data_IF_021177358994
#
_entry.id   IF_021177358994
#
_cell.length_a   1.000
_cell.length_b   1.000
_cell.length_c   1.000
_cell.angle_alpha   90.00
_cell.angle_beta   90.00
_cell.angle_gamma   90.00
#
_symmetry.space_group_name_H-M   'P 1'
#
loop_
_entity.id
_entity.type
_entity.pdbx_description
1 polymer ?
#
# COMPACT_ATOMS: atom_id res chain seq x y z
N UNK A 1 -12.39 2.05 -2.42
CA UNK A 1 -12.01 0.98 -2.60
C UNK A 1 -11.30 -0.03 -3.31
N UNK A 2 -10.79 -0.06 -4.48
CA UNK A 2 -9.68 -0.78 -5.83
C UNK A 2 -8.71 -0.60 -4.78
N UNK A 3 -7.95 1.12 -4.17
CA UNK A 3 -6.65 1.04 -3.24
C UNK A 3 -6.33 -0.58 -2.54
N UNK A 4 -7.62 -0.11 -1.45
CA UNK A 4 -7.36 -1.62 -0.61
C UNK A 4 -7.37 -2.77 -0.84
N UNK A 5 -8.13 -3.16 -1.87
CA UNK A 5 -7.78 -4.41 -2.99
C UNK A 5 -6.06 -4.29 -3.65
N UNK A 6 -5.72 -3.25 -4.16
CA UNK A 6 -4.80 -3.50 -4.68
C UNK A 6 -3.72 -3.58 -3.91
N UNK A 7 -3.61 -3.17 -2.31
CA UNK A 7 -2.75 -3.04 -1.18
C UNK A 7 -3.01 -4.66 -0.65
N UNK A 8 -3.92 -4.86 -0.34
CA UNK A 8 -4.58 -6.66 -0.08
C UNK A 8 -3.88 -7.34 -1.10
N UNK A 9 -3.93 -6.97 -2.10
CA UNK A 9 -2.98 -8.27 -3.17
C UNK A 9 -1.47 -8.31 -2.75
N UNK A 10 -1.30 -6.54 -3.09
CA UNK A 10 0.54 -6.36 -2.87
C UNK A 10 1.03 -7.12 -1.69
N UNK A 11 0.27 -6.99 -0.86
CA UNK A 11 0.89 -7.45 0.72
C UNK A 11 0.85 -9.29 0.41
N UNK A 12 0.00 -9.62 0.21
CA UNK A 12 -0.17 -11.22 -0.18
C UNK A 12 0.98 -11.78 -1.10
N UNK A 13 1.17 -11.21 -1.84
CA UNK A 13 2.16 -10.84 -2.80
C UNK A 13 3.45 -11.23 -2.30
N UNK A 14 4.31 -10.14 -1.44
CA UNK A 14 5.14 -10.12 -0.83
C UNK A 14 5.46 -10.67 0.36
N UNK A 15 3.81 -11.50 0.70
CA UNK A 15 4.21 -12.55 2.29
C UNK A 15 4.53 -13.98 1.27
N UNK A 16 4.18 -14.24 0.53
CA UNK A 16 4.00 -15.14 -0.02
C UNK A 16 5.76 -15.23 -0.89
N UNK A 17 5.90 -14.48 -1.56
CA UNK A 17 7.73 -13.96 -1.50
C UNK A 17 8.84 -14.41 -0.56
N UNK A 18 8.37 -13.56 0.80
CA UNK A 18 8.89 -13.21 1.85
C UNK A 18 9.13 -15.29 2.44
N UNK A 19 7.99 -15.70 2.79
CA UNK A 19 7.88 -17.36 2.48
C UNK A 19 9.05 -17.98 1.69
N UNK A 20 8.50 -18.20 0.17
CA UNK A 20 9.71 -18.42 -0.59
C UNK A 20 10.89 -18.79 -0.32
N UNK A 21 11.20 -17.27 -0.13
CA UNK A 21 12.61 -16.91 0.13
C UNK A 21 13.60 -17.80 1.68
N UNK A 22 12.21 -17.86 2.41
CA UNK A 22 12.98 -18.67 3.62
C UNK A 22 12.98 -19.96 3.38
N UNK A 23 12.29 -20.37 2.85
CA UNK A 23 11.99 -21.90 2.48
C UNK A 23 13.76 -22.32 1.90
N UNK A 24 14.01 -21.51 0.75
CA UNK A 24 15.39 -21.52 0.30
C UNK A 24 16.41 -20.99 1.25
N UNK A 25 16.18 -20.00 1.77
CA UNK A 25 17.26 -20.27 3.02
C UNK A 25 17.86 -21.35 4.04
N UNK A 26 16.52 -21.73 4.56
CA UNK A 26 16.46 -22.67 5.12
C UNK A 26 17.07 -24.14 4.92
N UNK A 27 16.70 -24.39 3.08
CA UNK A 27 16.83 -26.10 3.06
C UNK A 27 17.66 -26.03 1.74
N UNK A 28 18.63 -25.04 2.02
CA UNK A 28 19.98 -24.81 1.24
C UNK A 28 19.88 -25.13 -0.88
N UNK A 29 19.77 -24.24 -1.73
CA UNK A 29 19.33 -24.86 -3.04
C UNK A 29 18.97 -25.74 -3.31
N UNK A 30 18.09 -26.92 -2.96
CA UNK A 30 17.42 -28.00 -3.48
C UNK A 30 15.54 -27.53 -4.15
N UNK A 31 15.31 -26.37 -3.82
CA UNK A 31 14.46 -25.57 -4.56
C UNK A 31 14.34 -25.14 -6.03
N UNK A 32 14.06 -25.28 -7.18
CA UNK A 32 13.65 -24.98 -8.18
C UNK A 32 13.90 -23.47 -8.19
N UNK A 33 14.39 -22.64 -9.23
CA UNK A 33 13.98 -21.05 -9.05
C UNK A 33 12.70 -20.93 -9.71
N UNK A 34 11.77 -20.12 -8.80
CA UNK A 34 10.53 -19.30 -9.25
C UNK A 34 11.02 -17.89 -10.32
N UNK A 35 10.13 -17.87 -10.84
CA UNK A 35 9.94 -16.87 -12.13
C UNK A 35 10.82 -15.81 -11.79
N UNK A 36 10.38 -15.09 -10.69
CA UNK A 36 11.18 -14.21 -9.94
C UNK A 36 12.89 -14.09 -9.58
N UNK A 37 13.10 -15.33 -8.81
CA UNK A 37 14.64 -15.47 -9.38
C UNK A 37 14.95 -15.74 -10.49
N UNK A 38 14.17 -16.36 -11.17
CA UNK A 38 14.75 -16.50 -12.95
C UNK A 38 14.93 -15.27 -13.34
N UNK A 39 14.72 -13.67 -13.17
CA UNK A 39 14.80 -12.92 -13.39
C UNK A 39 16.10 -12.29 -12.90
N UNK A 40 16.15 -12.24 -11.40
CA UNK A 40 17.30 -12.03 -10.63
C UNK A 40 18.55 -12.68 -11.26
N UNK A 41 18.50 -13.74 -11.30
CA UNK A 41 19.96 -14.59 -11.86
C UNK A 41 19.67 -14.76 -12.64
N UNK A 42 19.76 -14.12 -13.64
CA UNK A 42 19.87 -13.34 -14.93
C UNK A 42 20.83 -12.22 -15.31
N UNK A 43 19.86 -10.96 -14.21
CA UNK A 43 20.23 -9.72 -14.18
C UNK A 43 21.84 -9.76 -13.37
N UNK A 44 21.71 -10.73 -12.03
CA UNK A 44 23.19 -11.37 -11.16
C UNK A 44 23.96 -12.08 -11.89
N UNK A 45 23.85 -12.83 -12.99
CA UNK A 45 24.65 -13.27 -13.86
C UNK A 45 25.57 -12.46 -14.51
N UNK A 46 24.75 -11.58 -15.57
CA UNK A 46 25.19 -10.50 -16.36
C UNK A 46 26.00 -9.53 -15.69
N UNK A 47 25.48 -9.11 -14.65
CA UNK A 47 26.13 -8.20 -13.08
C UNK A 47 27.73 -8.23 -13.15
N UNK A 48 27.55 -9.70 -12.56
CA UNK A 48 28.84 -10.05 -12.08
C UNK A 48 29.89 -9.96 -13.13
N UNK A 49 30.06 -11.09 -14.53
CA UNK A 49 30.45 -11.42 -15.28
C UNK A 49 31.10 -9.60 -16.27
N UNK A 50 30.90 -8.64 -16.16
CA UNK A 50 30.33 -7.50 -16.40
C UNK A 50 31.65 -7.28 -15.83
N UNK A 51 31.18 -6.84 -14.12
CA UNK A 51 31.78 -6.64 -13.39
C UNK A 51 33.44 -6.79 -13.20
N UNK A 52 33.59 -8.05 -13.89
CA UNK A 52 35.20 -8.81 -13.51
C UNK A 52 36.05 -8.19 -14.88
N UNK A 53 35.26 -7.26 -15.46
CA UNK A 53 35.88 -6.99 -16.78
C UNK A 53 35.87 -5.16 -17.11
N UNK A 54 34.86 -4.76 -16.10
CA UNK A 54 34.93 -3.08 -16.20
C UNK A 54 35.69 -3.26 -14.82
N UNK A 55 36.40 -2.10 -15.37
CA UNK A 55 36.83 -0.97 -13.76
C UNK A 55 36.31 0.09 -13.20
N UNK A 56 34.86 0.15 -13.50
CA UNK A 56 34.14 1.01 -12.94
C UNK A 56 33.92 1.21 -11.79
N UNK A 57 33.60 2.01 -11.11
CA UNK A 57 33.16 1.87 -9.43
C UNK A 57 32.20 1.64 -9.07
N UNK A 58 31.02 1.69 -9.87
CA UNK A 58 29.89 1.24 -9.86
C UNK A 58 29.80 -0.43 -9.75
N UNK A 59 30.66 -1.28 -10.19
CA UNK A 59 30.90 -2.75 -10.42
C UNK A 59 31.36 -3.15 -9.15
N UNK A 60 31.93 -2.46 -8.58
CA UNK A 60 33.23 -2.62 -7.14
C UNK A 60 32.35 -2.69 -5.90
N UNK A 61 31.27 -2.11 -6.15
CA UNK A 61 30.07 -2.26 -5.26
C UNK A 61 29.36 -3.44 -5.16
N UNK A 62 29.27 -3.69 -6.49
CA UNK A 62 29.31 -5.53 -6.78
C UNK A 62 29.60 -6.62 -6.15
N UNK A 63 30.87 -6.64 -6.85
CA UNK A 63 32.54 -7.14 -6.23
C UNK A 63 32.55 -7.36 -4.40
N UNK A 64 31.80 -5.90 -3.78
CA UNK A 64 32.36 -6.23 -2.35
C UNK A 64 31.23 -7.06 -1.51
N UNK A 65 30.11 -6.56 -2.87
CA UNK A 65 29.01 -7.42 -2.14
C UNK A 65 29.04 -9.17 -2.04
N UNK A 66 29.85 -9.69 -3.32
CA UNK A 66 30.39 -11.03 -3.64
C UNK A 66 31.29 -11.00 -2.56
N UNK A 67 32.02 -10.64 -2.61
CA UNK A 67 33.13 -10.89 -1.11
C UNK A 67 32.52 -11.15 0.49
N UNK A 68 31.88 -10.22 0.57
CA UNK A 68 31.40 -10.03 1.60
C UNK A 68 29.54 -11.44 1.92
N UNK A 69 28.90 -11.83 1.12
CA UNK A 69 28.11 -12.31 1.11
C UNK A 69 27.88 -14.12 0.20
N UNK A 70 28.82 -13.86 -0.46
CA UNK A 70 28.97 -14.94 -1.20
C UNK A 70 30.32 -16.57 -0.71
N UNK A 71 30.10 -16.96 -1.90
CA UNK A 71 31.15 -18.44 -0.84
C UNK A 71 32.54 -17.93 -1.58
N UNK A 72 33.08 -17.72 -0.68
CA UNK A 72 34.69 -17.27 -0.93
C UNK A 72 35.46 -17.55 -2.14
N UNK A 73 35.17 -18.79 -2.62
CA UNK A 73 35.74 -19.04 -3.89
C UNK A 73 34.67 -18.12 -5.18
N UNK A 74 33.62 -17.20 -4.60
CA UNK A 74 33.70 -16.31 -6.05
C UNK A 74 34.10 -14.25 -5.66
N UNK A 75 35.02 -14.86 -4.42
CA UNK A 75 35.74 -13.13 -4.53
C UNK A 75 36.31 -12.84 -5.36
N UNK A 76 36.81 -11.39 -5.68
CA UNK A 76 37.77 -11.54 -6.23
C UNK A 76 38.89 -11.88 -6.25
N UNK A 77 39.40 -11.98 -4.74
CA UNK A 77 40.81 -12.88 -4.66
C UNK A 77 40.94 -14.13 -5.65
N UNK A 78 40.27 -14.97 -5.57
CA UNK A 78 40.35 -16.21 -6.15
C UNK A 78 39.69 -15.89 -7.80
N UNK A 79 39.05 -15.17 -8.10
CA UNK A 79 38.47 -14.94 -9.68
C UNK A 79 39.18 -14.05 -10.52
N UNK A 80 40.25 -13.11 -9.85
CA UNK A 80 40.74 -12.09 -10.45
C UNK A 80 41.46 -12.55 -11.64
N UNK A 81 40.48 -11.81 -13.11
CA UNK A 81 41.28 -12.36 -14.17
C UNK A 81 42.59 -11.84 -14.07
N UNK A 82 43.48 -12.69 -15.01
CA UNK A 82 44.56 -11.95 -15.91
C UNK A 82 44.44 -10.60 -16.73
N UNK A 83 45.28 -10.02 -17.18
CA UNK A 83 45.05 -9.10 -17.82
C UNK A 83 44.38 -8.74 -19.90
N UNK A 84 45.23 -10.30 -19.64
CA UNK A 84 45.11 -10.83 -21.01
C UNK A 84 43.59 -11.83 -21.13
N UNK A 85 42.71 -12.16 -20.03
CA UNK A 85 41.42 -12.66 -19.86
C UNK A 85 40.71 -12.11 -19.97
N UNK A 86 41.02 -10.67 -19.20
CA UNK A 86 40.03 -9.43 -19.06
C UNK A 86 39.07 -9.09 -20.46
N UNK A 87 39.58 -9.39 -21.40
CA UNK A 87 39.37 -9.25 -22.75
C UNK A 87 37.57 -10.38 -22.89
N UNK A 88 38.05 -11.64 -22.33
CA UNK A 88 37.18 -12.52 -22.56
C UNK A 88 35.91 -12.57 -21.40
N UNK A 89 36.50 -11.71 -20.44
CA UNK A 89 35.58 -11.98 -19.30
C UNK A 89 34.84 -13.53 -18.83
N UNK A 90 35.81 -14.78 -18.58
CA UNK A 90 35.48 -15.70 -18.69
C UNK A 90 36.52 -16.20 -17.50
N UNK A 91 36.07 -16.82 -16.70
CA UNK A 91 37.28 -17.00 -15.13
C UNK A 91 37.20 -18.65 -15.16
N UNK A 92 36.79 -19.18 -16.52
CA UNK A 92 37.29 -20.64 -17.01
C UNK A 92 38.44 -21.34 -15.77
N UNK A 93 37.70 -22.14 -15.22
CA UNK A 93 38.67 -23.27 -14.50
C UNK A 93 39.09 -24.06 -15.50
N UNK A 94 40.51 -24.52 -15.37
CA UNK A 94 40.85 -25.08 -15.46
C UNK A 94 40.64 -26.91 -15.49
N UNK A 95 40.10 -27.91 -16.61
CA UNK A 95 39.83 -29.00 -16.37
C UNK A 95 40.93 -29.59 -15.78
N UNK A 96 40.94 -29.97 -14.25
CA UNK A 96 41.62 -31.21 -13.81
C UNK A 96 41.26 -32.32 -14.61
N UNK A 97 42.93 -32.78 -15.45
CA UNK A 97 43.03 -33.96 -15.92
C UNK A 97 43.15 -35.13 -14.92
N UNK A 98 42.26 -35.55 -14.30
CA UNK A 98 41.96 -36.79 -13.35
C UNK A 98 42.97 -37.82 -14.15
N UNK A 99 43.08 -38.80 -13.75
CA UNK A 99 43.65 -40.12 -14.18
C UNK A 99 42.42 -41.14 -14.74
N UNK A 100 41.17 -40.39 -14.69
CA UNK A 100 40.25 -41.11 -15.54
C UNK A 100 39.47 -40.22 -16.34
N UNK A 101 39.47 -41.08 -17.93
CA UNK A 101 38.47 -40.19 -18.92
C UNK A 101 37.35 -39.31 -18.91
N UNK A 102 37.04 -39.16 -17.22
CA UNK A 102 35.98 -38.50 -17.34
C UNK A 102 36.52 -36.81 -16.72
N UNK A 103 36.55 -36.17 -17.40
CA UNK A 103 36.70 -34.81 -16.55
C UNK A 103 35.23 -33.96 -15.95
N UNK A 104 36.10 -34.42 -14.34
CA UNK A 104 34.59 -34.31 -13.78
C UNK A 104 35.09 -32.75 -12.68
N UNK A 105 34.54 -31.68 -13.79
CA UNK A 105 34.74 -30.33 -13.05
C UNK A 105 34.04 -30.51 -11.63
N UNK A 106 34.73 -29.81 -10.38
CA UNK A 106 33.90 -29.76 -9.50
C UNK A 106 33.58 -28.05 -10.07
N UNK A 107 32.50 -28.37 -10.42
CA UNK A 107 31.89 -26.80 -10.78
C UNK A 107 31.24 -26.43 -9.47
N UNK A 108 31.88 -26.61 -8.10
CA UNK A 108 31.09 -25.69 -6.96
C UNK A 108 32.55 -25.12 -6.49
N UNK A 109 33.58 -25.82 -6.39
CA UNK A 109 35.05 -25.53 -6.43
C UNK A 109 35.66 -24.24 -6.59
N UNK A 110 35.36 -24.28 -8.26
CA UNK A 110 35.69 -23.42 -9.39
C UNK A 110 35.10 -21.84 -9.79
N UNK A 111 35.47 -21.04 -9.77
CA UNK A 111 35.17 -19.54 -10.34
C UNK A 111 34.04 -19.55 -11.24
N UNK A 112 32.74 -18.87 -11.49
CA UNK A 112 31.38 -19.11 -12.41
C UNK A 112 32.48 -18.30 -14.15
N UNK A 113 31.96 -19.84 -14.65
CA UNK A 113 32.40 -19.55 -16.00
C UNK A 113 30.70 -19.13 -16.43
N UNK A 114 31.41 -17.87 -17.76
CA UNK A 114 30.19 -17.69 -18.29
C UNK A 114 29.60 -18.63 -19.73
N UNK A 115 30.34 -19.13 -20.13
CA UNK A 115 30.63 -20.20 -21.44
C UNK A 115 29.52 -20.93 -20.42
N UNK A 116 29.74 -21.75 -19.57
CA UNK A 116 29.07 -23.21 -18.96
C UNK A 116 27.66 -22.11 -18.44
N UNK A 117 27.49 -21.43 -17.82
CA UNK A 117 26.50 -20.88 -17.40
C UNK A 117 25.81 -20.57 -19.19
N UNK A 118 25.79 -20.27 -19.76
CA UNK A 118 25.33 -19.70 -20.93
C UNK A 118 24.74 -20.83 -21.63
N UNK A 119 25.19 -22.08 -21.54
CA UNK A 119 24.85 -23.36 -21.87
C UNK A 119 23.86 -23.86 -21.05
N UNK A 120 23.65 -23.58 -19.95
CA UNK A 120 22.10 -23.97 -19.13
C UNK A 120 23.23 -25.14 -17.81
N UNK A 121 24.03 -24.68 -17.27
CA UNK A 121 24.92 -25.34 -16.69
C UNK A 121 24.75 -24.64 -15.42
N UNK A 122 23.42 -24.68 -14.54
CA UNK A 122 23.48 -23.91 -13.36
C UNK A 122 24.09 -23.71 -12.38
N UNK A 123 24.66 -24.92 -12.00
CA UNK A 123 25.99 -25.10 -10.73
C UNK A 123 26.86 -24.19 -11.45
N UNK A 124 27.53 -24.04 -12.58
CA UNK A 124 28.42 -22.59 -13.08
C UNK A 124 28.19 -21.13 -13.03
N UNK A 125 26.94 -21.01 -12.80
CA UNK A 125 26.24 -19.98 -12.66
C UNK A 125 26.72 -19.31 -11.43
N UNK A 126 27.81 -17.86 -11.49
CA UNK A 126 27.66 -16.86 -10.31
C UNK A 126 26.31 -16.75 -9.55
N UNK A 127 24.92 -16.79 -9.96
CA UNK A 127 23.70 -16.56 -8.82
C UNK A 127 23.70 -17.77 -8.22
N UNK A 128 23.65 -18.92 -8.82
CA UNK A 128 23.68 -20.43 -8.18
C UNK A 128 24.35 -20.40 -6.73
N UNK A 129 25.68 -20.16 -7.33
CA UNK A 129 26.88 -20.27 -5.92
C UNK A 129 26.33 -19.11 -4.81
N UNK A 130 25.78 -18.60 -5.63
CA UNK A 130 25.58 -17.28 -4.38
C UNK A 130 24.31 -16.76 -4.10
N UNK A 131 23.26 -17.89 -4.23
CA UNK A 131 21.66 -17.77 -3.99
C UNK A 131 21.62 -17.46 -2.61
N UNK A 132 22.05 -18.43 -1.52
CA UNK A 132 21.88 -17.59 -0.30
C UNK A 132 21.78 -15.86 0.15
N UNK A 133 23.39 -15.92 -0.43
CA UNK A 133 23.74 -14.54 0.42
C UNK A 133 22.60 -13.98 -0.40
N UNK A 134 22.07 -14.07 -1.73
CA UNK A 134 21.57 -12.97 -2.23
C UNK A 134 20.05 -12.64 -1.81
N UNK A 135 20.01 -14.05 -1.26
CA UNK A 135 18.40 -13.84 -1.10
C UNK A 135 18.04 -14.14 0.76
N UNK A 136 19.03 -13.99 0.98
CA UNK A 136 19.17 -13.26 2.27
C UNK A 136 19.37 -11.43 2.41
N UNK A 137 20.37 -11.19 1.41
CA UNK A 137 20.62 -9.81 1.59
C UNK A 137 18.96 -8.94 1.12
N UNK A 138 18.45 -10.18 0.35
CA UNK A 138 16.80 -9.63 0.05
C UNK A 138 15.87 -9.25 0.73
N UNK A 139 16.11 -10.68 1.20
CA UNK A 139 15.03 -10.32 2.79
C UNK A 139 14.98 -9.03 3.35
N UNK A 140 16.63 -9.09 3.75
CA UNK A 140 16.48 -7.83 4.96
C UNK A 140 16.14 -6.79 4.48
N UNK A 141 16.22 -6.57 2.80
CA UNK A 141 15.42 -5.60 2.84
C UNK A 141 13.86 -5.43 2.77
N UNK A 142 13.33 -6.56 2.24
CA UNK A 142 12.04 -6.88 2.53
C UNK A 142 11.46 -7.34 3.27
N UNK A 143 12.05 -7.46 4.86
CA UNK A 143 11.48 -7.31 6.07
C UNK A 143 10.53 -6.30 6.75
N UNK A 144 11.71 -5.33 6.82
CA UNK A 144 11.27 -3.58 7.10
C UNK A 144 9.80 -3.32 5.80
N UNK A 145 9.90 -3.52 4.59
CA UNK A 145 9.10 -2.95 4.15
C UNK A 145 7.32 -4.01 4.33
N UNK A 146 7.58 -5.18 4.41
CA UNK A 146 6.36 -5.91 5.23
C UNK A 146 5.70 -5.12 6.28
N UNK A 147 6.58 -5.20 7.25
CA UNK A 147 6.24 -4.34 8.39
C UNK A 147 5.26 -3.13 7.96
N UNK A 148 5.71 -1.99 7.22
CA UNK A 148 5.42 -1.10 6.93
C UNK A 148 3.79 -1.01 6.22
N UNK A 149 4.35 -1.85 5.11
CA UNK A 149 3.11 -2.33 4.46
C UNK A 149 1.98 -2.56 5.73
N UNK A 150 2.15 -3.63 6.32
CA UNK A 150 1.12 -4.03 7.62
C UNK A 150 0.81 -2.81 7.90
N UNK A 151 1.03 -1.97 8.61
CA UNK A 151 0.92 -0.18 9.40
C UNK A 151 0.36 0.27 8.38
N UNK A 152 0.73 0.23 7.15
CA UNK A 152 -0.57 0.86 6.53
C UNK A 152 -1.84 0.80 6.04
N UNK A 153 -2.18 -0.60 5.84
CA UNK A 153 -3.05 -1.26 5.59
C UNK A 153 -4.18 -1.09 6.76
N UNK A 154 -3.66 -0.99 7.81
CA UNK A 154 -4.02 -1.03 9.07
C UNK A 154 -4.62 -0.17 9.95
N UNK A 155 -4.15 1.34 9.33
CA UNK A 155 -4.12 2.87 9.17
C UNK A 155 -5.46 3.36 8.27
N UNK A 156 -5.41 2.36 6.82
CA UNK A 156 -6.35 2.72 6.16
C UNK A 156 -7.43 1.74 6.35
N UNK A 157 -7.44 0.79 7.22
CA UNK A 157 -8.52 0.56 7.64
C UNK A 157 -9.40 0.61 8.65
N UNK A 158 -8.29 1.60 9.43
CA UNK A 158 -8.87 2.26 10.63
C UNK A 158 -9.71 3.93 10.24
N UNK A 159 -9.23 4.82 9.72
CA UNK A 159 -9.52 6.00 8.36
C UNK A 159 -11.11 5.25 8.09
N UNK A 160 -11.20 4.37 7.38
CA UNK A 160 -12.66 3.33 7.00
C UNK A 160 -13.34 3.51 7.57
N UNK A 161 -13.31 2.88 9.15
CA UNK A 161 -13.89 2.85 10.51
C UNK A 161 -14.56 4.33 10.45
N UNK A 162 -13.81 5.11 11.02
CA UNK A 162 -13.82 6.01 11.22
C UNK A 162 -14.68 7.26 10.35
N UNK A 163 -14.51 7.13 9.08
CA UNK A 163 -15.02 7.45 7.78
C UNK A 163 -16.75 6.83 8.07
N UNK A 164 -17.24 5.85 8.34
CA UNK A 164 -17.97 4.93 8.55
C UNK A 164 -18.94 5.56 9.84
N UNK A 165 -18.22 5.69 10.84
CA UNK A 165 -18.42 6.36 11.86
C UNK A 165 -18.96 7.65 12.06
N UNK A 166 -18.61 8.78 11.35
CA UNK A 166 -18.60 10.07 10.69
C UNK A 166 -19.90 10.43 10.10
N UNK A 167 -20.34 9.22 9.22
CA UNK A 167 -21.32 9.15 8.44
C UNK A 167 -22.53 8.88 8.89
N UNK A 168 -22.70 7.84 9.90
CA UNK A 168 -23.36 7.33 10.69
C UNK A 168 -23.61 7.73 12.18
N UNK A 169 -23.27 8.60 12.53
CA UNK A 169 -23.10 9.23 13.44
C UNK A 169 -23.19 11.09 13.02
N UNK A 170 -23.52 11.63 12.24
CA UNK A 170 -23.48 12.95 11.51
C UNK A 170 -24.95 12.79 12.06
N UNK A 171 -25.17 13.76 13.74
CA UNK A 171 -26.96 13.73 14.17
C UNK A 171 -26.96 15.40 13.23
N UNK A 172 -26.71 15.76 12.62
CA UNK A 172 -27.16 17.06 12.36
C UNK A 172 -28.52 16.61 11.21
N UNK A 173 -27.95 15.54 10.06
CA UNK A 173 -29.18 15.23 9.17
C UNK A 173 -30.42 14.73 10.02
N UNK A 174 -30.06 13.27 10.87
CA UNK A 174 -31.29 12.88 11.79
C UNK A 174 -32.47 13.75 12.10
N UNK A 175 -31.79 15.08 13.07
CA UNK A 175 -32.96 16.15 13.76
C UNK A 175 -33.59 17.05 13.12
N UNK A 176 -33.13 17.16 11.71
CA UNK A 176 -33.41 18.34 11.00
C UNK A 176 -34.52 17.80 10.10
N UNK A 177 -34.27 16.45 9.22
CA UNK A 177 -34.90 16.13 8.40
C UNK A 177 -35.82 15.18 8.93
N UNK A 178 -36.04 14.66 10.45
CA UNK A 178 -37.10 14.28 11.04
C UNK A 178 -38.31 15.03 11.15
N UNK A 179 -37.53 16.47 11.80
CA UNK A 179 -38.22 17.41 12.59
C UNK A 179 -39.13 18.03 10.99
N UNK A 180 -38.48 18.35 9.91
CA UNK A 180 -39.47 18.53 8.89
C UNK A 180 -40.32 17.32 8.07
N UNK A 181 -39.92 16.13 8.64
CA UNK A 181 -41.04 15.03 7.69
C UNK A 181 -42.16 14.91 8.27
N UNK A 182 -42.21 15.21 10.19
CA UNK A 182 -42.90 14.81 10.78
C UNK A 182 -44.11 15.64 10.63
N UNK A 183 -44.00 17.22 10.10
CA UNK A 183 -44.58 18.23 9.48
C UNK A 183 -44.84 19.16 11.21
N UNK A 184 -44.29 18.89 12.43
CA UNK A 184 -44.38 19.21 13.72
C UNK A 184 -43.85 20.77 13.59
N UNK A 185 -42.41 21.26 12.57
CA UNK A 185 -42.35 21.61 12.64
C UNK A 185 -42.67 22.96 10.97
N UNK A 186 -43.66 24.45 10.65
CA UNK A 186 -43.18 24.80 9.89
C UNK A 186 -42.09 25.26 9.25
N UNK A 187 -41.70 25.69 8.40
CA UNK A 187 -40.72 26.30 7.64
C UNK A 187 -40.35 28.08 8.06
N UNK A 188 -41.47 28.66 8.98
CA UNK A 188 -41.87 29.67 10.08
C UNK A 188 -40.64 29.76 11.30
N UNK A 189 -41.26 28.14 11.86
CA UNK A 189 -40.73 27.98 13.26
C UNK A 189 -39.09 27.75 13.12
N UNK A 190 -38.76 27.06 12.28
CA UNK A 190 -37.19 27.13 11.88
C UNK A 190 -36.52 28.70 11.60
N UNK A 191 -37.21 29.96 11.03
CA UNK A 191 -36.51 31.34 11.11
C UNK A 191 -37.24 31.31 12.19
N UNK A 192 -37.93 31.22 12.83
CA UNK A 192 -38.15 31.69 14.55
C UNK A 192 -37.46 31.79 15.54
N UNK A 193 -36.82 30.12 15.75
CA UNK A 193 -35.97 29.89 16.46
C UNK A 193 -34.37 29.99 15.93
N UNK A 194 -33.99 30.43 14.64
CA UNK A 194 -32.79 30.91 14.41
C UNK A 194 -32.50 32.49 14.28
N UNK A 195 -33.73 33.20 14.69
CA UNK A 195 -34.03 34.81 15.30
C UNK A 195 -33.71 34.51 16.35
N UNK A 196 -34.36 33.83 17.40
CA UNK A 196 -34.30 33.45 18.92
C UNK A 196 -33.01 33.54 19.05
N UNK A 197 -32.23 32.77 18.44
CA UNK A 197 -30.72 32.04 18.89
C UNK A 197 -29.81 33.46 18.36
N UNK A 198 -30.55 33.96 17.48
CA UNK A 198 -29.10 35.67 16.93
C UNK A 198 -29.59 36.55 18.01
N UNK A 199 -30.91 36.69 18.82
CA UNK A 199 -31.12 37.86 19.50
C UNK A 199 -31.00 37.67 21.20
N UNK A 200 -31.00 36.28 21.38
CA UNK A 200 -30.18 35.65 22.87
C UNK A 200 -28.78 35.14 22.27
N UNK A 201 -27.89 36.12 22.89
CA UNK A 201 -26.56 35.91 22.64
C UNK A 201 -26.02 34.71 23.44
N UNK A 202 -26.57 33.52 23.97
CA UNK A 202 -26.94 31.97 24.21
C UNK A 202 -25.84 31.50 23.49
N UNK A 203 -24.84 31.26 23.93
CA UNK A 203 -23.43 29.77 24.12
C UNK A 203 -24.52 28.79 24.54
N UNK A 204 -25.26 27.91 23.85
CA UNK A 204 -25.85 26.93 24.50
C UNK A 204 -24.42 26.07 24.42
N UNK A 205 -24.64 25.49 26.27
CA UNK A 205 -23.51 24.72 26.04
C UNK A 205 -24.50 23.22 26.18
N UNK A 206 -23.44 22.38 25.04
CA UNK A 206 -23.97 21.07 24.57
C UNK A 206 -24.23 19.85 25.43
N UNK A 207 -25.84 19.81 25.40
CA UNK A 207 -26.45 18.90 26.49
C UNK A 207 -27.81 19.64 27.10
N UNK A 208 -28.45 20.67 27.30
CA UNK A 208 -29.33 21.30 27.51
C UNK A 208 -30.36 20.96 26.98
N UNK A 209 -31.26 20.22 27.40
CA UNK A 209 -32.79 19.91 26.51
C UNK A 209 -33.35 21.15 26.81
N UNK A 210 -33.79 21.20 25.67
CA UNK A 210 -34.85 22.47 25.94
C UNK A 210 -36.24 21.57 26.11
N UNK A 211 -36.94 22.32 27.58
CA UNK A 211 -37.92 21.74 27.69
C UNK A 211 -39.38 22.10 27.53
N UNK A 212 -39.95 21.41 26.76
CA UNK A 212 -41.27 21.73 25.61
C UNK A 212 -41.94 22.87 26.15
N UNK A 213 -42.26 22.44 28.01
CA UNK A 213 -43.29 23.40 28.88
C UNK A 213 -42.88 24.85 28.70
N UNK A 214 -41.48 25.12 28.84
CA UNK A 214 -41.08 26.80 28.49
C UNK A 214 -41.25 27.32 27.13
N UNK A 215 -41.73 26.36 26.09
CA UNK A 215 -41.82 27.21 24.85
C UNK A 215 -43.38 27.55 24.63
N UNK A 216 -44.19 26.95 25.44
CA UNK A 216 -45.66 27.27 25.45
C UNK A 216 -45.39 28.33 26.47
N UNK A 217 -45.16 28.51 27.46
CA UNK A 217 -44.95 29.69 28.56
C UNK A 217 -44.50 31.12 27.68
N UNK A 218 -43.64 31.13 26.55
CA UNK A 218 -43.06 32.04 25.82
C UNK A 218 -43.79 32.00 24.67
N UNK A 219 -44.69 30.88 24.20
CA UNK A 219 -45.61 31.09 22.82
C UNK A 219 -47.20 31.91 23.54
N UNK A 220 -47.53 31.44 25.10
CA UNK A 220 -48.41 32.79 25.51
C UNK A 220 -47.96 34.21 25.47
N UNK A 221 -46.83 34.47 26.23
CA UNK A 221 -46.22 35.72 26.15
C UNK A 221 -45.88 36.80 24.99
N UNK A 222 -46.32 35.89 23.86
CA UNK A 222 -46.20 36.19 22.48
C UNK A 222 -47.34 36.88 22.14
N UNK A 223 -48.36 35.77 22.28
CA UNK A 223 -49.76 35.98 21.76
C UNK A 223 -50.55 37.13 22.71
N UNK A 224 -50.50 37.32 23.97
CA UNK A 224 -50.50 38.33 25.11
C UNK A 224 -49.91 39.81 24.60
N UNK A 225 -48.60 39.20 24.13
CA UNK A 225 -48.03 40.49 23.45
C UNK A 225 -48.73 41.30 22.07
N UNK A 226 -49.18 40.09 21.26
CA UNK A 226 -49.82 40.28 19.85
C UNK A 226 -51.40 40.73 19.82
N UNK A 227 -51.54 40.71 21.01
CA UNK A 227 -53.23 40.91 21.54
C UNK A 227 -53.57 42.91 21.23
N UNK A 228 -52.47 43.41 21.15
CA UNK A 228 -52.73 44.78 21.16
C UNK A 228 -52.72 45.26 19.46
N UNK A 229 -53.68 45.50 18.38
CA UNK A 229 -53.92 45.94 17.60
C UNK A 229 -53.25 44.92 16.03
N UNK A 230 -54.13 43.74 15.67
CA UNK A 230 -54.32 44.02 13.76
C UNK A 230 -55.26 43.32 13.63
N UNK A 231 -55.94 44.62 13.01
CA UNK A 231 -56.75 43.94 11.92
C UNK A 231 -56.64 43.04 10.49
N UNK A 232 -57.92 41.90 10.80
CA UNK A 232 -57.77 40.86 9.92
C UNK A 232 -57.36 41.54 8.37
N UNK A 233 -56.39 41.02 8.10
CA UNK A 233 -56.49 41.03 6.39
C UNK A 233 -57.09 39.22 5.88
N UNK A 234 -58.23 39.17 5.54
CA UNK A 234 -58.01 37.69 4.84
C UNK A 234 -57.01 38.11 3.76
N UNK A 235 -56.69 36.60 3.70
CA UNK A 235 -56.09 36.41 2.08
C UNK A 235 -56.05 35.11 1.78
N UNK A 236 -56.48 35.24 0.52
CA UNK A 236 -56.96 34.16 -0.44
C UNK A 236 -56.39 33.01 -0.33
N UNK A 237 -56.88 31.65 -0.23
CA UNK A 237 -56.80 30.67 -0.76
C UNK A 237 -56.31 30.46 -1.79
N UNK A 238 -54.98 30.20 -2.03
CA UNK A 238 -54.77 29.50 -2.80
C UNK A 238 -55.24 27.88 -3.89
N UNK A 239 -55.71 27.73 -4.42
CA UNK A 239 -55.52 26.44 -4.86
C UNK A 239 -54.31 25.61 -5.16
N UNK A 240 -54.02 24.64 -5.48
CA UNK A 240 -53.04 24.09 -7.03
C UNK A 240 -54.20 23.34 -7.96
N UNK A 241 -53.05 24.03 -9.08
CA UNK A 241 -53.83 23.92 -10.30
C UNK A 241 -53.01 23.35 -10.90
N UNK A 242 -53.37 21.99 -11.22
CA UNK A 242 -52.79 20.48 -11.97
C UNK A 242 -52.36 21.75 -13.00
N UNK A 243 -50.73 21.06 -13.60
CA UNK A 243 -50.66 21.55 -15.23
C UNK A 243 -49.13 20.31 -15.37
N UNK A 244 -50.16 19.40 -16.01
CA UNK A 244 -49.18 17.87 -17.03
C UNK A 244 -48.67 18.86 -18.06
N UNK A 245 -48.03 17.74 -18.51
CA UNK A 245 -47.02 17.59 -20.40
C UNK A 245 -46.10 19.06 -20.78
N UNK A 246 -45.05 18.08 -21.26
CA UNK A 246 -44.19 18.96 -21.85
C UNK A 246 -43.00 17.79 -22.51
N UNK A 247 -43.69 17.40 -23.18
CA UNK A 247 -43.03 16.27 -24.72
C UNK A 247 -41.31 16.71 -24.52
N UNK A 248 -40.62 15.54 -24.91
CA UNK A 248 -39.28 15.23 -25.64
C UNK A 248 -39.10 15.80 -26.79
N UNK A 249 -38.46 16.29 -27.50
CA UNK A 249 -37.41 16.22 -28.59
C UNK A 249 -36.09 15.70 -28.38
#
# INVERSE_FOLDING_TARGET
MTVLVLSVSQYEWLNKREQSIKLVISNHTSYPYDAFERRISTYFNNAYFDSLCSEDPSTKALLSFVDLRCNERMSQKYCALPEKKKMQCDTSCPATKGNSNFTAFDLMICCPSEELCKSGIDASCPYHKCRVGILQELNRWAAPTIVAARFVIALMAFILILSCLLICYNPRDEIEVELLKTGVMSVEDVVAIRRLKESNNVVMKRGSKIDAESLETLKEAQKAKNFGSFRRMRRNRVSPTNSVEGTYT
#
